data_IF_173957540770
#
_entry.id   IF_173957540770
#
_cell.length_a   1.000
_cell.length_b   1.000
_cell.length_c   1.000
_cell.angle_alpha   90.00
_cell.angle_beta   90.00
_cell.angle_gamma   90.00
#
_symmetry.space_group_name_H-M   'P 1'
#
loop_
_entity.id
_entity.type
_entity.pdbx_description
1 polymer ?
#
# COMPACT_ATOMS: atom_id res chain seq x y z
N UNK A 1 -17.21 7.08 -5.82
CA UNK A 1 -18.27 6.78 -4.79
C UNK A 1 -18.03 7.25 -3.28
N UNK A 2 -18.62 7.07 -2.35
CA UNK A 2 -18.70 7.83 -0.77
C UNK A 2 -17.65 7.10 -0.45
N UNK A 3 -16.58 8.08 0.50
CA UNK A 3 -15.91 6.98 1.84
C UNK A 3 -16.38 6.10 2.74
N UNK A 4 -16.10 4.98 3.07
CA UNK A 4 -17.04 3.92 3.99
C UNK A 4 -16.92 4.70 5.32
N UNK A 5 -17.68 5.01 6.07
CA UNK A 5 -17.69 5.74 7.79
C UNK A 5 -17.04 4.42 8.91
N UNK A 6 -16.76 5.00 9.48
CA UNK A 6 -15.73 3.70 10.45
C UNK A 6 -16.29 4.49 12.21
N UNK A 7 -16.58 3.87 13.24
CA UNK A 7 -16.29 4.31 14.19
C UNK A 7 -15.35 5.59 14.59
N UNK A 8 -15.51 6.79 15.31
CA UNK A 8 -14.94 7.75 15.36
C UNK A 8 -14.63 9.00 14.29
N UNK A 9 -15.21 9.09 13.11
CA UNK A 9 -15.27 9.33 11.82
C UNK A 9 -16.40 10.89 12.55
N UNK A 10 -16.00 11.54 11.70
CA UNK A 10 -17.05 12.59 12.56
C UNK A 10 -18.57 13.18 11.65
N UNK A 11 -19.36 13.49 12.38
CA UNK A 11 -20.87 13.14 11.51
C UNK A 11 -21.27 14.88 12.28
N UNK A 12 -21.35 15.74 10.46
CA UNK A 12 -21.60 17.22 10.90
C UNK A 12 -23.26 17.49 11.68
N UNK A 13 -22.80 18.83 12.24
CA UNK A 13 -23.72 19.65 13.60
C UNK A 13 -25.28 19.63 12.44
N UNK A 14 -25.96 20.69 13.25
CA UNK A 14 -27.12 21.36 12.22
C UNK A 14 -27.49 22.58 13.51
N UNK A 15 -28.32 23.61 12.22
CA UNK A 15 -28.83 24.50 13.59
C UNK A 15 -27.49 24.96 14.29
N UNK A 16 -27.70 25.01 15.62
CA UNK A 16 -26.69 25.55 16.75
C UNK A 16 -26.36 24.03 17.16
N UNK A 17 -26.39 22.70 16.86
CA UNK A 17 -25.70 21.66 17.50
C UNK A 17 -24.77 21.11 16.91
N UNK A 18 -23.44 21.16 17.47
CA UNK A 18 -21.98 20.90 17.06
C UNK A 18 -21.92 19.70 16.32
N UNK A 19 -20.87 19.54 15.80
CA UNK A 19 -20.53 18.05 14.92
C UNK A 19 -19.93 17.16 16.41
N UNK A 20 -20.47 15.23 16.13
CA UNK A 20 -19.62 14.83 16.95
C UNK A 20 -19.52 13.79 16.59
N UNK A 21 -18.61 12.35 17.15
CA UNK A 21 -18.35 11.12 16.42
C UNK A 21 -19.02 10.08 16.47
N UNK A 22 -19.32 9.19 15.65
CA UNK A 22 -19.54 7.84 15.65
C UNK A 22 -19.19 7.25 16.57
N UNK A 23 -19.98 6.70 17.13
CA UNK A 23 -18.99 6.03 19.02
C UNK A 23 -19.62 4.52 18.68
N UNK A 24 -20.38 3.98 17.72
CA UNK A 24 -20.46 2.35 17.69
C UNK A 24 -19.96 1.85 16.55
N UNK A 25 -19.76 0.63 15.94
CA UNK A 25 -19.63 -0.05 14.85
C UNK A 25 -19.53 -1.74 15.14
N UNK A 26 -19.75 -2.03 13.92
CA UNK A 26 -19.42 -3.74 13.84
C UNK A 26 -18.94 -4.15 14.48
N UNK A 27 -18.85 -5.03 15.07
CA UNK A 27 -18.12 -5.98 16.26
C UNK A 27 -17.26 -6.73 15.43
N UNK A 28 -17.03 -7.26 14.28
CA UNK A 28 -16.00 -8.28 13.57
C UNK A 28 -15.58 -7.73 12.29
N UNK A 29 -16.21 -6.86 11.69
CA UNK A 29 -15.80 -5.90 10.62
C UNK A 29 -15.22 -4.47 10.81
N UNK A 30 -13.86 -4.64 10.22
CA UNK A 30 -13.17 -3.03 10.20
C UNK A 30 -12.64 -2.90 9.14
N UNK A 31 -12.62 -1.19 9.00
CA UNK A 31 -12.40 -0.78 7.51
C UNK A 31 -11.15 0.32 8.69
N UNK A 32 -9.64 0.02 8.05
CA UNK A 32 -8.71 0.26 8.62
C UNK A 32 -8.26 0.51 10.04
N UNK A 33 -8.50 -0.41 10.18
CA UNK A 33 -8.55 -1.10 12.06
C UNK A 33 -9.61 -0.47 12.78
N UNK A 34 -10.40 0.60 12.24
CA UNK A 34 -11.71 0.72 13.12
C UNK A 34 -12.92 -0.10 12.66
N UNK A 35 -14.21 -0.11 13.69
CA UNK A 35 -15.48 -0.84 13.29
C UNK A 35 -15.90 -0.15 12.04
N UNK A 36 -16.46 -0.98 11.30
CA UNK A 36 -17.22 0.04 10.38
C UNK A 36 -18.57 0.25 10.53
N UNK A 37 -18.83 1.67 10.32
CA UNK A 37 -20.09 2.00 10.85
C UNK A 37 -21.13 1.77 9.81
N UNK A 38 -22.52 1.43 10.15
CA UNK A 38 -23.76 0.95 9.63
C UNK A 38 -24.85 1.85 9.84
N UNK A 39 -25.69 1.93 9.38
CA UNK A 39 -27.07 2.39 9.58
C UNK A 39 -27.31 1.97 10.81
N UNK A 40 -28.17 2.73 12.01
CA UNK A 40 -28.85 2.54 13.43
C UNK A 40 -27.34 2.14 14.07
N UNK A 41 -26.35 2.86 13.98
CA UNK A 41 -24.94 3.18 14.80
C UNK A 41 -24.79 4.26 15.63
N UNK A 42 -25.01 4.17 16.59
CA UNK A 42 -24.92 5.21 17.69
C UNK A 42 -23.54 6.86 17.49
N UNK A 43 -24.48 7.97 17.20
CA UNK A 43 -23.54 9.12 17.07
C UNK A 43 -23.53 9.42 18.71
N UNK A 44 -22.36 10.14 19.15
CA UNK A 44 -22.03 11.04 20.37
C UNK A 44 -23.27 12.07 20.49
N UNK A 45 -24.30 11.71 21.18
CA UNK A 45 -25.32 13.28 21.82
C UNK A 45 -24.39 14.38 21.36
N UNK A 46 -25.27 15.34 21.25
CA UNK A 46 -25.03 16.81 21.46
C UNK A 46 -25.86 17.59 21.81
N UNK A 47 -25.39 18.68 22.29
CA UNK A 47 -26.43 20.06 22.86
C UNK A 47 -26.06 20.95 22.10
N UNK A 48 -27.49 22.13 22.46
CA UNK A 48 -27.38 23.48 21.49
C UNK A 48 -26.67 24.35 22.46
N UNK A 49 -25.65 24.82 22.18
CA UNK A 49 -24.59 26.01 23.14
C UNK A 49 -25.55 27.66 23.05
N UNK A 50 -26.44 28.10 23.09
CA UNK A 50 -27.24 29.05 23.07
C UNK A 50 -27.65 29.39 24.19
N UNK A 51 -27.00 30.56 24.74
CA UNK A 51 -27.66 30.68 26.28
C UNK A 51 -28.73 31.79 26.82
N UNK A 52 -29.82 31.75 25.60
CA UNK A 52 -31.01 32.34 25.61
C UNK A 52 -32.27 31.34 25.36
N UNK A 53 -31.88 30.83 24.46
CA UNK A 53 -32.72 29.33 24.53
C UNK A 53 -32.38 28.42 23.89
N UNK A 54 -32.49 27.28 25.15
CA UNK A 54 -32.03 25.90 24.68
C UNK A 54 -32.56 25.22 24.32
N UNK A 55 -32.49 24.82 23.03
CA UNK A 55 -33.02 23.86 22.07
C UNK A 55 -32.65 22.29 22.45
N UNK A 56 -31.90 22.09 23.67
CA UNK A 56 -31.90 20.87 24.36
C UNK A 56 -30.57 20.01 23.92
N UNK A 57 -30.69 19.13 24.60
CA UNK A 57 -29.97 18.07 24.33
C UNK A 57 -30.56 16.52 23.48
N UNK A 58 -30.31 15.99 22.40
CA UNK A 58 -30.92 15.15 21.97
C UNK A 58 -29.70 13.74 21.75
N UNK A 59 -29.94 12.61 21.15
CA UNK A 59 -29.50 11.28 20.79
C UNK A 59 -29.24 11.75 19.34
N UNK A 60 -28.38 10.63 18.63
CA UNK A 60 -28.06 11.04 17.12
C UNK A 60 -27.58 9.26 17.20
N UNK A 61 -27.89 8.95 15.48
CA UNK A 61 -28.03 7.95 15.01
C UNK A 61 -27.66 7.85 13.60
N UNK A 62 -27.06 7.36 12.86
CA UNK A 62 -27.23 6.91 11.44
C UNK A 62 -28.38 6.35 10.87
N UNK A 63 -28.64 7.09 9.83
CA UNK A 63 -30.34 6.42 9.29
C UNK A 63 -30.21 6.34 7.90
N UNK A 64 -29.25 6.84 7.53
CA UNK A 64 -28.98 6.10 6.22
C UNK A 64 -28.19 5.37 5.38
N UNK A 65 -27.69 4.30 4.66
CA UNK A 65 -26.60 3.44 4.36
C UNK A 65 -26.62 3.88 2.81
N UNK A 66 -25.69 2.16 2.27
CA UNK A 66 -25.66 1.87 0.97
C UNK A 66 -26.71 1.08 0.47
N UNK A 67 -27.53 0.71 -0.55
CA UNK A 67 -28.37 0.76 -0.86
C UNK A 67 -28.33 -0.95 -1.21
N UNK A 68 -26.65 -1.42 -1.79
CA UNK A 68 -26.65 -2.93 -1.83
C UNK A 68 -25.09 -3.21 -1.19
N UNK A 69 -24.84 -2.81 -0.25
CA UNK A 69 -23.56 -3.05 0.87
C UNK A 69 -23.98 -3.38 1.92
N UNK A 70 -24.21 -4.24 2.84
CA UNK A 70 -24.41 -4.66 4.16
C UNK A 70 -23.11 -5.44 5.04
N UNK A 71 -23.18 -4.68 6.10
CA UNK A 71 -22.49 -5.53 7.26
C UNK A 71 -23.00 -5.94 8.15
N UNK A 72 -23.07 -7.07 8.58
CA UNK A 72 -23.78 -7.97 9.54
C UNK A 72 -25.38 -7.56 9.60
N UNK A 73 -25.57 -7.44 8.37
CA UNK A 73 -27.13 -7.55 7.65
C UNK A 73 -27.52 -6.16 7.72
N UNK A 74 -26.62 -5.12 8.29
CA UNK A 74 -27.45 -3.38 8.05
C UNK A 74 -26.52 -2.57 6.99
N UNK A 75 -27.04 -1.79 6.46
CA UNK A 75 -26.72 -0.91 5.26
C UNK A 75 -25.32 -0.63 6.23
N UNK A 76 -24.49 -0.12 4.52
CA UNK A 76 -23.03 0.07 5.65
C UNK A 76 -23.43 1.47 5.37
N UNK A 77 -22.88 2.62 6.28
CA UNK A 77 -22.38 3.96 6.30
C UNK A 77 -21.39 4.26 6.10
N UNK A 78 -22.02 5.97 5.23
CA UNK A 78 -20.81 6.15 3.92
C UNK A 78 -21.16 7.71 4.11
N UNK A 79 -19.41 8.60 3.66
CA UNK A 79 -19.48 10.25 4.26
C UNK A 79 -20.94 10.30 2.90
N UNK A 80 -21.72 11.14 3.65
CA UNK A 80 -22.94 11.74 3.34
C UNK A 80 -24.33 10.81 3.63
N UNK A 81 -24.27 10.11 3.98
CA UNK A 81 -25.12 9.45 4.92
C UNK A 81 -25.94 10.16 5.86
N UNK A 82 -27.10 10.25 6.01
CA UNK A 82 -27.91 11.19 7.30
C UNK A 82 -27.93 10.43 8.16
N UNK A 83 -28.05 12.06 9.17
CA UNK A 83 -28.15 11.13 11.32
C UNK A 83 -29.65 11.62 11.36
N UNK A 84 -30.44 11.18 11.81
CA UNK A 84 -31.86 11.23 12.26
C UNK A 84 -31.93 12.07 12.41
N UNK A 85 -30.99 12.78 13.46
CA UNK A 85 -31.67 14.28 14.06
C UNK A 85 -31.56 15.52 13.42
N UNK A 86 -30.72 15.11 11.87
CA UNK A 86 -30.16 16.26 10.97
C UNK A 86 -28.70 16.37 10.92
N UNK A 87 -28.18 16.65 9.56
CA UNK A 87 -26.55 16.97 9.12
C UNK A 87 -26.34 15.14 8.96
N UNK A 88 -25.43 14.48 8.27
CA UNK A 88 -24.68 13.93 7.81
C UNK A 88 -23.10 13.56 8.09
N UNK A 89 -23.18 12.03 8.14
CA UNK A 89 -21.54 12.03 7.94
C UNK A 89 -20.93 12.45 7.36
N UNK A 90 -19.66 12.99 7.69
CA UNK A 90 -18.78 14.28 6.86
C UNK A 90 -17.03 13.62 6.97
N UNK A 91 -16.88 12.54 8.04
CA UNK A 91 -15.83 11.85 7.36
C UNK A 91 -15.51 10.47 7.46
N UNK A 92 -14.56 9.91 6.72
CA UNK A 92 -14.93 8.53 6.65
C UNK A 92 -13.34 7.48 5.81
N UNK A 93 -13.19 6.92 5.41
CA UNK A 93 -11.85 6.48 5.03
C UNK A 93 -11.58 6.91 3.98
N UNK A 94 -9.82 6.77 3.68
CA UNK A 94 -9.31 7.70 3.31
C UNK A 94 -8.67 6.74 1.40
N UNK A 95 -9.55 5.45 2.21
CA UNK A 95 -9.01 4.50 0.07
C UNK A 95 -9.90 3.24 0.71
N UNK A 96 -10.95 3.44 1.28
CA UNK A 96 -12.33 2.53 1.44
C UNK A 96 -13.46 3.05 0.88
N UNK A 97 -14.19 2.35 0.17
CA UNK A 97 -15.49 3.47 -0.94
C UNK A 97 -16.53 2.66 -1.35
N UNK A 98 -17.76 2.61 -0.84
CA UNK A 98 -18.67 1.76 -0.87
C UNK A 98 -19.87 2.84 -1.90
N UNK A 99 -19.76 1.87 -3.04
CA UNK A 99 -21.68 2.54 -4.12
C UNK A 99 -22.30 1.52 -4.10
N UNK A 100 -23.17 2.01 -4.59
CA UNK A 100 -24.58 1.76 -4.82
C UNK A 100 -25.10 1.46 -6.30
N UNK A 101 -23.71 1.69 -6.82
CA UNK A 101 -24.49 1.09 -8.18
C UNK A 101 -22.93 -0.45 -8.33
N UNK A 102 -23.77 -1.61 -8.80
CA UNK A 102 -23.24 -2.59 -8.70
C UNK A 102 -21.51 -2.43 -9.52
N UNK A 103 -20.42 -2.99 -9.34
CA UNK A 103 -19.23 -2.88 -10.42
C UNK A 103 -19.72 -3.57 -11.48
N UNK A 104 -19.76 -3.09 -12.83
CA UNK A 104 -19.85 -3.77 -14.18
C UNK A 104 -18.22 -3.86 -14.29
N UNK A 105 -17.79 -5.14 -14.44
CA UNK A 105 -16.78 -5.43 -15.15
C UNK A 105 -16.99 -5.34 -16.36
N UNK A 106 -16.05 -4.44 -17.64
CA UNK A 106 -15.92 -4.83 -19.14
C UNK A 106 -15.74 -6.08 -19.23
N UNK A 107 -17.30 -6.56 -18.98
CA UNK A 107 -17.42 -8.11 -19.74
C UNK A 107 -16.74 -8.40 -21.25
N UNK A 108 -15.68 -9.44 -21.35
CA UNK A 108 -14.97 -9.42 -22.54
C UNK A 108 -16.37 -10.75 -22.70
N UNK A 109 -16.66 -10.76 -24.54
CA UNK A 109 -17.63 -11.45 -24.87
C UNK A 109 -17.27 -13.04 -24.23
N UNK A 110 -16.75 -13.54 -23.52
CA UNK A 110 -16.83 -14.69 -23.41
C UNK A 110 -17.23 -15.07 -21.63
N UNK A 111 -17.48 -13.89 -21.32
CA UNK A 111 -18.21 -14.01 -19.94
C UNK A 111 -19.69 -13.14 -19.69
N UNK A 112 -20.25 -12.95 -21.25
CA UNK A 112 -21.05 -11.71 -21.10
C UNK A 112 -22.30 -12.85 -20.77
N UNK A 113 -22.70 -13.75 -21.21
CA UNK A 113 -23.88 -15.18 -20.88
C UNK A 113 -23.90 -14.79 -19.97
N UNK A 114 -22.91 -15.69 -18.86
CA UNK A 114 -22.50 -15.77 -17.25
C UNK A 114 -23.11 -14.87 -16.62
N UNK A 115 -22.51 -13.42 -16.72
CA UNK A 115 -22.86 -11.92 -16.09
C UNK A 115 -24.26 -11.56 -16.38
N UNK A 116 -24.63 -11.76 -18.12
CA UNK A 116 -26.54 -11.36 -17.86
C UNK A 116 -27.71 -12.78 -17.12
N UNK A 117 -27.35 -13.67 -17.22
CA UNK A 117 -27.48 -14.85 -16.50
C UNK A 117 -27.22 -14.72 -14.75
N UNK A 118 -26.38 -13.89 -14.72
CA UNK A 118 -25.79 -14.06 -13.12
C UNK A 118 -26.03 -15.40 -12.36
N UNK A 119 -25.04 -15.79 -13.45
CA UNK A 119 -24.83 -17.18 -12.95
C UNK A 119 -22.86 -17.14 -12.17
N UNK A 120 -22.93 -17.73 -11.01
CA UNK A 120 -21.66 -18.05 -10.77
C UNK A 120 -20.87 -18.90 -11.74
N UNK A 121 -19.63 -18.07 -11.49
CA UNK A 121 -18.79 -18.76 -12.78
C UNK A 121 -18.15 -19.97 -12.80
N UNK A 122 -18.78 -20.92 -11.05
CA UNK A 122 -18.44 -22.02 -10.78
C UNK A 122 -19.82 -22.91 -10.81
N UNK A 123 -20.50 -23.18 -11.76
CA UNK A 123 -21.23 -24.18 -11.65
C UNK A 123 -20.67 -25.26 -12.28
N UNK A 124 -20.66 -26.46 -10.91
CA UNK A 124 -19.86 -27.56 -11.20
C UNK A 124 -21.35 -28.41 -11.64
N UNK A 125 -21.48 -28.35 -12.64
CA UNK A 125 -22.21 -29.40 -13.14
C UNK A 125 -21.43 -30.82 -13.42
N UNK A 126 -22.30 -31.73 -12.79
CA UNK A 126 -21.80 -34.05 -12.89
C UNK A 126 -20.86 -33.26 -14.19
N UNK A 127 -19.68 -33.83 -14.39
CA UNK A 127 -18.84 -34.32 -15.11
C UNK A 127 -19.44 -34.77 -16.15
N UNK A 128 -20.08 -34.69 -17.52
CA UNK A 128 -20.58 -35.42 -18.66
C UNK A 128 -19.21 -36.35 -19.00
N UNK A 129 -19.62 -38.24 -18.88
CA UNK A 129 -18.31 -38.92 -19.21
C UNK A 129 -17.27 -38.20 -20.36
N UNK A 130 -15.90 -38.21 -20.16
CA UNK A 130 -15.29 -37.82 -21.54
C UNK A 130 -15.19 -39.13 -22.52
N UNK A 131 -15.78 -38.86 -24.09
CA UNK A 131 -15.47 -39.85 -24.97
C UNK A 131 -14.18 -40.30 -24.84
N UNK A 132 -13.67 -41.50 -25.42
CA UNK A 132 -12.58 -41.71 -25.36
C UNK A 132 -11.69 -41.21 -26.38
N UNK A 133 -10.43 -40.68 -25.83
CA UNK A 133 -9.65 -39.86 -26.69
C UNK A 133 -8.51 -40.77 -27.03
N UNK A 134 -8.34 -40.19 -28.49
CA UNK A 134 -7.28 -41.10 -29.54
C UNK A 134 -5.71 -40.18 -29.15
N UNK A 135 -4.67 -41.22 -28.67
CA UNK A 135 -3.31 -40.24 -28.46
C UNK A 135 -2.58 -40.11 -29.73
N UNK A 136 -3.30 -40.74 -30.82
CA UNK A 136 -1.91 -40.58 -32.29
C UNK A 136 -2.60 -39.47 -32.93
N UNK A 137 -3.74 -38.42 -32.28
CA UNK A 137 -3.77 -37.16 -33.11
C UNK A 137 -3.37 -35.94 -32.45
N UNK A 138 -2.53 -35.89 -31.93
CA UNK A 138 -1.70 -34.50 -31.61
C UNK A 138 -1.12 -33.41 -32.94
N UNK A 139 -1.72 -32.61 -33.20
CA UNK A 139 -0.88 -31.75 -34.07
C UNK A 139 -0.23 -30.93 -32.90
N UNK A 140 1.16 -31.08 -32.73
CA UNK A 140 1.71 -30.50 -31.87
C UNK A 140 2.00 -28.67 -32.12
N UNK A 141 1.65 -28.20 -30.43
CA UNK A 141 1.54 -26.57 -31.02
C UNK A 141 3.18 -26.26 -30.42
N UNK A 142 3.61 -25.85 -31.26
CA UNK A 142 4.75 -24.80 -31.31
C UNK A 142 4.66 -23.44 -31.32
N UNK A 143 3.51 -23.02 -31.95
CA UNK A 143 3.15 -21.79 -32.23
C UNK A 143 2.46 -20.97 -31.31
N UNK A 144 2.17 -22.00 -30.41
CA UNK A 144 0.90 -21.10 -29.35
C UNK A 144 2.00 -20.21 -28.07
N UNK A 145 2.96 -20.91 -27.62
CA UNK A 145 3.76 -20.59 -26.30
C UNK A 145 4.42 -19.32 -26.94
N UNK A 146 4.87 -19.14 -28.34
CA UNK A 146 6.05 -17.93 -28.31
C UNK A 146 4.79 -17.09 -28.64
N UNK A 147 4.03 -17.17 -28.75
CA UNK A 147 3.07 -16.20 -29.12
C UNK A 147 2.54 -15.69 -27.41
N UNK A 148 2.77 -16.15 -26.91
CA UNK A 148 2.39 -16.03 -25.23
C UNK A 148 3.37 -15.33 -24.57
N UNK A 149 4.45 -15.54 -25.12
CA UNK A 149 5.67 -15.30 -24.47
C UNK A 149 5.84 -13.58 -24.61
N UNK A 150 5.92 -13.38 -26.57
CA UNK A 150 5.77 -12.05 -26.98
C UNK A 150 4.85 -10.94 -26.02
N UNK A 151 3.67 -11.55 -25.79
CA UNK A 151 2.62 -10.89 -25.56
C UNK A 151 2.61 -10.30 -23.74
N UNK A 152 3.77 -11.34 -22.59
CA UNK A 152 3.89 -11.40 -21.47
C UNK A 152 4.75 -9.59 -21.88
N UNK A 153 5.11 -9.42 -22.30
CA UNK A 153 6.34 -8.15 -22.39
C UNK A 153 5.60 -6.99 -22.81
N UNK A 154 4.93 -7.10 -23.77
CA UNK A 154 4.17 -5.75 -23.98
C UNK A 154 2.98 -5.15 -23.15
N UNK A 155 2.37 -5.91 -21.94
CA UNK A 155 1.28 -5.61 -21.42
C UNK A 155 1.54 -4.88 -20.10
N UNK A 156 3.15 -5.14 -19.86
CA UNK A 156 3.66 -4.90 -18.78
C UNK A 156 3.98 -2.99 -18.87
N UNK A 157 3.91 -2.75 -19.97
CA UNK A 157 3.97 -1.27 -20.32
C UNK A 157 3.08 0.03 -20.52
N UNK A 158 1.67 -0.55 -20.21
CA UNK A 158 0.75 0.82 -20.47
C UNK A 158 -0.42 0.58 -19.79
N UNK A 159 -0.13 0.32 -17.45
CA UNK A 159 -0.86 0.46 -16.77
C UNK A 159 -0.70 1.77 -16.18
N UNK A 160 -1.11 3.25 -16.91
CA UNK A 160 -0.99 3.98 -16.45
C UNK A 160 -1.29 4.16 -14.81
N UNK A 161 0.13 5.09 -14.54
CA UNK A 161 0.56 6.15 -13.18
C UNK A 161 -0.23 6.33 -12.27
N UNK A 162 -0.66 5.84 -10.95
CA UNK A 162 -1.65 6.94 -9.98
C UNK A 162 -0.03 8.28 -9.92
N UNK A 163 -0.85 9.19 -10.30
CA UNK A 163 -0.17 10.14 -10.39
C UNK A 163 -0.01 10.30 -8.01
N UNK A 164 1.08 9.80 -7.71
CA UNK A 164 1.78 10.39 -6.24
C UNK A 164 2.59 11.49 -6.44
N UNK A 165 1.67 12.48 -5.90
CA UNK A 165 2.39 13.47 -5.59
C UNK A 165 4.41 13.38 -5.25
N UNK A 166 4.68 13.38 -6.43
CA UNK A 166 6.26 13.22 -6.20
C UNK A 166 6.78 13.69 -4.70
N UNK A 167 7.70 13.17 -4.23
CA UNK A 167 7.75 13.41 -2.93
C UNK A 167 9.33 14.88 -3.08
N UNK A 168 9.72 15.03 -2.27
CA UNK A 168 11.08 16.60 -1.54
C UNK A 168 12.04 15.97 -1.93
N UNK A 169 13.20 16.28 -2.86
CA UNK A 169 14.65 15.84 -2.21
C UNK A 169 15.71 16.88 -1.62
N UNK A 170 16.06 17.00 -0.60
CA UNK A 170 16.73 18.05 0.53
C UNK A 170 17.70 17.44 0.79
N UNK A 171 19.21 18.54 0.64
CA UNK A 171 20.41 17.88 1.45
C UNK A 171 20.97 17.95 0.16
N UNK A 172 22.39 17.51 0.42
CA UNK A 172 23.91 17.68 -1.00
C UNK A 172 23.36 16.02 -1.79
N UNK A 173 23.67 16.54 -2.76
CA UNK A 173 23.58 15.18 -3.74
C UNK A 173 24.76 14.74 -4.27
N UNK A 174 25.07 13.60 -3.39
CA UNK A 174 26.74 12.60 -3.67
C UNK A 174 27.35 13.18 -4.99
N UNK A 175 27.95 13.84 -4.83
CA UNK A 175 29.35 13.84 -6.01
C UNK A 175 30.34 13.06 -6.39
N UNK A 176 30.08 13.07 -8.13
CA UNK A 176 30.90 11.99 -8.05
C UNK A 176 32.13 12.48 -8.57
N UNK A 177 33.18 12.39 -8.08
CA UNK A 177 34.71 12.44 -8.78
C UNK A 177 34.99 11.87 -9.45
N UNK A 178 35.74 13.20 -10.51
CA UNK A 178 35.49 12.86 -11.95
C UNK A 178 36.78 11.66 -12.14
N UNK A 179 37.56 11.33 -10.89
CA UNK A 179 38.88 10.32 -10.76
C UNK A 179 38.60 9.37 -10.14
N UNK A 180 37.39 9.38 -9.70
CA UNK A 180 37.02 7.61 -9.12
C UNK A 180 37.40 6.37 -9.84
N UNK A 181 37.11 5.50 -9.32
CA UNK A 181 37.99 4.24 -9.76
C UNK A 181 36.23 3.33 -10.07
N UNK A 182 36.23 3.09 -11.37
CA UNK A 182 34.41 2.51 -11.85
C UNK A 182 33.92 1.86 -11.05
N UNK A 183 34.63 1.14 -9.59
CA UNK A 183 33.40 0.72 -8.23
C UNK A 183 32.84 1.56 -8.02
N UNK A 184 33.42 2.54 -7.54
CA UNK A 184 33.33 3.50 -6.11
C UNK A 184 32.06 4.54 -7.43
N UNK A 185 32.61 4.92 -8.81
CA UNK A 185 31.77 5.77 -9.56
C UNK A 185 30.41 4.95 -9.67
N UNK A 186 30.71 3.88 -9.96
CA UNK A 186 29.02 2.96 -9.63
C UNK A 186 27.85 3.13 -8.33
N UNK A 187 28.85 2.77 -6.96
CA UNK A 187 28.22 2.84 -6.39
C UNK A 187 27.34 4.42 -6.00
N UNK A 188 28.50 5.47 -5.94
CA UNK A 188 27.80 6.80 -5.98
C UNK A 188 26.75 7.43 -7.14
N UNK A 189 26.72 6.53 -7.95
CA UNK A 189 25.67 6.99 -9.31
C UNK A 189 24.25 5.53 -8.38
N UNK A 190 24.41 5.00 -8.36
CA UNK A 190 23.37 3.80 -7.72
C UNK A 190 22.94 4.02 -6.44
N UNK A 191 23.66 5.13 -5.61
CA UNK A 191 23.31 6.14 -4.31
C UNK A 191 22.09 7.21 -4.85
N UNK A 192 22.47 7.55 -5.58
CA UNK A 192 21.58 9.03 -6.09
C UNK A 192 20.36 8.26 -7.39
N UNK A 193 20.24 7.15 -7.57
CA UNK A 193 19.11 6.73 -8.72
C UNK A 193 18.44 5.86 -7.38
N UNK A 194 18.95 5.61 -6.41
CA UNK A 194 18.05 5.21 -5.15
C UNK A 194 17.47 6.12 -4.83
N UNK A 195 17.62 7.49 -4.63
CA UNK A 195 16.91 8.38 -3.93
C UNK A 195 16.34 9.28 -4.88
N UNK A 196 16.36 9.08 -6.27
CA UNK A 196 15.28 9.25 -7.25
C UNK A 196 14.45 8.47 -7.29
N UNK A 197 14.46 7.32 -7.40
CA UNK A 197 13.13 6.11 -7.18
C UNK A 197 12.74 6.39 -5.89
N UNK A 198 13.03 6.54 -4.53
CA UNK A 198 12.40 7.06 -3.52
C UNK A 198 11.63 8.39 -3.75
N UNK A 199 11.73 9.36 -3.96
CA UNK A 199 11.11 10.70 -4.35
C UNK A 199 10.52 10.57 -5.08
N UNK A 200 10.86 10.08 -6.56
CA UNK A 200 9.48 9.56 -7.78
C UNK A 200 8.28 8.45 -6.86
N UNK A 201 8.68 7.76 -5.91
CA UNK A 201 7.62 7.20 -4.86
C UNK A 201 6.74 7.96 -4.60
N UNK A 202 7.18 9.48 -3.72
CA UNK A 202 6.40 9.86 -3.15
C UNK A 202 7.31 10.08 -2.07
N UNK A 203 8.43 9.83 -1.26
CA UNK A 203 9.07 10.26 -0.33
C UNK A 203 9.93 11.70 -0.35
N UNK A 204 9.74 11.74 1.05
CA UNK A 204 10.41 13.29 1.44
C UNK A 204 11.85 13.01 2.02
N UNK A 205 12.80 13.09 1.08
CA UNK A 205 14.37 12.51 1.32
C UNK A 205 15.11 13.53 1.70
N UNK A 206 16.08 13.37 2.38
CA UNK A 206 17.48 14.02 2.69
C UNK A 206 18.53 13.71 2.58
N UNK A 207 19.44 13.78 1.35
CA UNK A 207 20.95 12.87 1.07
C UNK A 207 21.74 13.87 2.33
N UNK A 208 23.08 13.15 2.75
CA UNK A 208 23.75 13.77 3.51
C UNK A 208 23.32 14.42 4.35
N UNK A 209 22.31 13.80 5.65
CA UNK A 209 21.82 14.76 6.38
C UNK A 209 22.58 14.48 7.03
N UNK A 210 23.23 16.07 8.08
CA UNK A 210 23.98 16.69 8.89
C UNK A 210 23.27 16.23 10.21
N UNK A 211 24.03 15.25 10.80
CA UNK A 211 23.35 14.51 12.61
C UNK A 211 24.14 15.58 13.83
N UNK A 212 23.81 16.68 13.76
CA UNK A 212 24.35 16.70 15.35
C UNK A 212 24.39 15.77 16.62
N UNK A 213 25.81 15.52 17.05
CA UNK A 213 26.14 15.16 18.37
C UNK A 213 26.23 13.87 17.93
N UNK A 214 26.72 13.37 16.45
CA UNK A 214 27.22 12.03 16.63
C UNK A 214 28.36 12.06 15.31
N UNK A 215 29.43 11.05 15.25
CA UNK A 215 30.23 10.82 14.25
C UNK A 215 29.37 9.83 13.05
N UNK A 216 28.36 9.61 13.48
CA UNK A 216 27.44 8.79 12.47
C UNK A 216 27.16 10.09 11.15
N UNK A 217 27.72 8.96 10.00
CA UNK A 217 27.25 9.57 8.34
C UNK A 217 26.25 8.91 7.65
N UNK A 218 25.35 8.58 7.87
CA UNK A 218 24.28 7.89 7.45
C UNK A 218 24.01 8.42 5.52
N UNK A 219 23.46 7.62 4.65
CA UNK A 219 23.57 8.11 3.27
C UNK A 219 22.00 9.05 3.36
N UNK A 220 21.32 8.64 4.46
CA UNK A 220 19.95 9.16 3.90
C UNK A 220 19.04 9.16 5.02
N UNK A 221 18.02 10.70 5.08
CA UNK A 221 17.09 10.93 6.04
C UNK A 221 15.95 10.67 5.28
N UNK A 222 15.09 9.93 5.53
CA UNK A 222 14.23 9.21 4.94
C UNK A 222 12.94 10.60 5.50
N UNK A 223 12.33 11.89 5.70
CA UNK A 223 11.99 13.05 6.57
C UNK A 223 10.58 12.23 6.62
N UNK A 224 9.89 12.28 5.57
CA UNK A 224 8.51 11.68 5.40
C UNK A 224 8.09 11.07 4.41
N UNK A 225 7.20 9.79 4.84
CA UNK A 225 6.68 8.78 3.04
C UNK A 225 5.98 8.22 3.74
N UNK A 226 5.33 7.44 3.00
CA UNK A 226 4.74 6.29 3.21
C UNK A 226 5.15 4.97 1.69
N UNK A 227 5.67 3.80 2.26
CA UNK A 227 5.56 2.14 1.20
C UNK A 227 4.77 1.75 1.81
N UNK A 228 3.85 1.05 1.19
CA UNK A 228 2.76 0.09 1.54
C UNK A 228 2.35 0.52 2.02
N UNK A 229 1.85 -0.46 3.48
CA UNK A 229 1.81 0.17 4.93
C UNK A 229 2.42 0.92 5.88
N UNK A 230 3.85 0.86 5.92
CA UNK A 230 4.47 1.49 6.34
C UNK A 230 4.92 3.02 6.61
N UNK A 231 4.61 3.55 7.76
CA UNK A 231 5.18 5.13 7.50
C UNK A 231 6.38 5.12 7.98
N UNK A 232 7.20 6.22 7.44
CA UNK A 232 8.76 6.56 7.71
C UNK A 232 8.09 8.16 7.85
N UNK A 233 8.96 8.59 9.19
CA UNK A 233 9.32 9.55 10.01
C UNK A 233 10.57 9.93 10.44
N UNK A 234 11.03 10.72 10.02
CA UNK A 234 12.45 11.01 10.15
C UNK A 234 13.34 9.81 10.30
N UNK A 235 13.13 9.12 9.40
CA UNK A 235 13.39 7.43 9.64
C UNK A 235 15.31 7.33 8.98
N UNK A 236 16.62 7.12 9.66
CA UNK A 236 18.00 7.30 9.04
C UNK A 236 18.09 6.36 8.90
N UNK A 237 18.57 5.90 7.35
CA UNK A 237 18.79 5.07 5.98
C UNK A 237 20.41 5.05 5.58
N UNK A 238 20.79 3.94 5.06
CA UNK A 238 21.92 3.31 4.31
C UNK A 238 21.89 3.17 3.18
N UNK A 239 22.20 2.99 1.97
CA UNK A 239 22.03 2.55 1.34
C UNK A 239 23.38 1.27 0.19
N UNK A 240 23.10 0.56 -0.17
CA UNK A 240 23.01 -0.38 -0.47
C UNK A 240 22.73 -0.73 -1.85
N UNK A 241 23.98 -0.97 -2.73
CA UNK A 241 24.16 -1.15 -4.32
C UNK A 241 24.73 -2.44 -4.48
N UNK A 242 24.39 -4.07 -4.01
CA UNK A 242 24.79 -4.99 -4.43
C UNK A 242 25.45 -5.22 -5.96
N UNK A 243 26.51 -6.05 -6.13
CA UNK A 243 27.03 -6.00 -7.56
C UNK A 243 26.19 -7.38 -8.12
N UNK A 244 26.51 -7.38 -9.50
CA UNK A 244 26.22 -8.54 -10.25
C UNK A 244 25.78 -10.07 -9.53
N UNK A 245 27.36 -10.15 -8.83
CA UNK A 245 27.35 -11.75 -8.69
C UNK A 245 26.98 -11.88 -7.25
N UNK A 246 27.21 -11.01 -6.54
CA UNK A 246 27.16 -10.70 -4.99
C UNK A 246 25.98 -11.48 -4.53
N UNK A 247 25.85 -13.01 -3.69
CA UNK A 247 25.26 -14.10 -3.15
C UNK A 247 24.41 -13.60 -2.29
N UNK A 248 22.82 -13.82 -2.42
CA UNK A 248 22.32 -13.68 -1.42
C UNK A 248 22.42 -13.49 0.25
N UNK A 249 23.14 -14.39 0.55
CA UNK A 249 23.98 -14.55 1.97
C UNK A 249 25.14 -13.50 2.19
N UNK A 250 25.77 -13.35 1.29
CA UNK A 250 27.22 -11.70 1.33
C UNK A 250 26.16 -10.91 1.33
N UNK A 251 24.56 -10.55 0.53
CA UNK A 251 23.67 -9.77 0.81
C UNK A 251 23.48 -8.95 1.95
N UNK A 252 23.02 -10.10 2.61
CA UNK A 252 22.51 -10.15 4.42
C UNK A 252 23.81 -10.04 5.18
N UNK A 253 24.99 -10.54 5.07
CA UNK A 253 25.86 -10.24 5.70
C UNK A 253 26.60 -8.55 5.94
N UNK A 254 26.46 -8.25 4.18
CA UNK A 254 26.79 -6.77 4.24
C UNK A 254 25.65 -5.85 4.88
N UNK A 255 24.73 -6.36 5.04
CA UNK A 255 23.37 -5.21 5.52
C UNK A 255 23.87 -5.68 7.42
N UNK A 256 23.87 -6.73 7.55
CA UNK A 256 24.38 -6.78 8.88
C UNK A 256 25.68 -5.81 9.49
N UNK A 257 26.48 -6.15 8.50
CA UNK A 257 27.41 -5.49 9.06
C UNK A 257 27.33 -3.81 8.98
N UNK A 258 26.50 -3.31 8.00
CA UNK A 258 25.96 -1.72 8.15
C UNK A 258 25.49 -2.00 8.96
N UNK A 259 23.93 -2.00 10.07
CA UNK A 259 23.41 -1.96 11.24
C UNK A 259 24.01 -2.67 12.22
N UNK A 260 25.23 -3.49 12.66
CA UNK A 260 25.34 -4.12 14.05
C UNK A 260 26.57 -3.56 14.23
N UNK A 261 27.50 -3.56 13.10
CA UNK A 261 28.99 -3.18 13.29
C UNK A 261 29.26 -1.75 13.17
N UNK A 262 28.71 -1.08 12.03
CA UNK A 262 29.17 0.60 11.82
C UNK A 262 28.52 1.18 12.36
N UNK A 263 26.95 0.23 12.36
CA UNK A 263 25.73 1.34 13.47
C UNK A 263 25.69 2.62 13.15
N UNK A 264 25.38 2.27 11.63
CA UNK A 264 25.09 3.50 10.28
C UNK A 264 23.49 3.89 10.72
N UNK A 265 22.93 3.09 10.17
CA UNK A 265 21.05 2.93 10.26
C UNK A 265 20.66 1.81 10.59
N UNK A 266 19.56 1.24 10.92
CA UNK A 266 18.59 0.79 11.55
C UNK A 266 17.93 0.42 10.33
N UNK A 267 17.85 1.55 9.01
CA UNK A 267 17.07 1.13 7.55
C UNK A 267 17.96 1.26 6.97
N UNK A 268 17.73 0.22 5.83
CA UNK A 268 18.83 -0.42 4.35
C UNK A 268 17.81 0.26 3.05
N UNK A 269 18.25 0.92 2.78
CA UNK A 269 18.02 1.02 1.30
C UNK A 269 18.66 0.08 0.26
N UNK A 270 18.04 -0.71 -0.11
CA UNK A 270 18.83 -1.93 -1.00
C UNK A 270 18.34 -1.77 -2.54
N UNK A 271 19.47 -1.36 -3.15
CA UNK A 271 19.22 -1.13 -4.95
C UNK A 271 19.74 -2.58 -5.57
N UNK A 272 18.59 -2.93 -6.17
CA UNK A 272 18.95 -4.13 -6.69
C UNK A 272 19.34 -4.12 -8.37
N UNK A 273 19.19 -3.05 -8.82
CA UNK A 273 19.61 -2.55 -10.43
C UNK A 273 20.38 -3.63 -10.81
N UNK A 274 21.68 -3.87 -10.08
CA UNK A 274 22.54 -4.00 -10.30
C UNK A 274 23.09 -5.88 -10.49
N UNK A 275 22.18 -6.16 -9.43
CA UNK A 275 22.17 -7.49 -8.75
C UNK A 275 21.38 -8.66 -9.60
N UNK A 276 21.93 -9.33 -9.97
CA UNK A 276 20.84 -10.71 -10.72
C UNK A 276 20.14 -11.55 -9.43
N UNK A 277 19.98 -11.21 -8.90
CA UNK A 277 19.44 -12.39 -7.38
C UNK A 277 17.86 -11.87 -7.34
N UNK A 278 17.28 -12.74 -7.44
CA UNK A 278 15.46 -12.22 -7.18
C UNK A 278 15.69 -11.50 -5.84
N UNK A 279 14.62 -11.06 -5.17
CA UNK A 279 14.27 -10.22 -4.02
C UNK A 279 14.09 -11.32 -2.56
N UNK A 280 13.09 -12.09 -3.07
CA UNK A 280 13.09 -13.87 -2.71
C UNK A 280 13.83 -14.04 -2.28
N UNK A 281 14.97 -14.25 -2.65
CA UNK A 281 16.48 -15.32 -2.23
C UNK A 281 16.87 -14.13 -1.05
N UNK A 282 17.22 -12.71 -0.75
CA UNK A 282 17.21 -12.17 0.17
C UNK A 282 16.39 -12.23 0.73
N UNK A 283 15.12 -12.31 1.07
CA UNK A 283 13.96 -12.65 1.92
C UNK A 283 14.21 -13.80 2.76
N UNK A 284 14.74 -14.93 2.09
CA UNK A 284 15.16 -16.15 2.63
C UNK A 284 16.26 -16.10 3.22
N UNK A 285 17.29 -15.58 2.74
CA UNK A 285 18.63 -15.39 3.53
C UNK A 285 18.47 -14.28 4.66
N UNK A 286 17.42 -13.60 4.97
CA UNK A 286 17.21 -13.24 6.20
C UNK A 286 16.20 -13.63 7.14
N UNK A 287 15.33 -14.10 6.89
CA UNK A 287 14.92 -15.47 7.17
C UNK A 287 15.72 -16.56 7.92
N UNK A 288 16.53 -16.78 7.14
CA UNK A 288 17.17 -17.89 7.61
C UNK A 288 18.23 -17.65 8.67
N UNK A 289 18.62 -15.89 8.99
CA UNK A 289 20.08 -15.61 9.72
C UNK A 289 19.69 -14.05 10.20
N UNK A 290 18.49 -14.17 11.11
CA UNK A 290 17.64 -12.60 11.02
C UNK A 290 19.04 -11.71 11.80
N UNK A 291 19.16 -10.28 11.20
CA UNK A 291 20.20 -9.60 11.70
C UNK A 291 19.55 -8.46 13.04
N UNK A 292 20.13 -8.91 13.43
CA UNK A 292 19.63 -7.78 15.26
C UNK A 292 19.53 -6.70 14.57
N UNK A 293 19.03 -5.91 14.91
CA UNK A 293 18.56 -4.27 15.22
C UNK A 293 18.05 -3.41 13.10
N UNK A 294 18.17 -4.64 12.92
CA UNK A 294 17.19 -4.19 11.47
C UNK A 294 15.53 -3.86 11.63
N UNK A 295 15.38 -2.75 11.28
CA UNK A 295 14.09 -2.43 11.38
C UNK A 295 13.44 -2.48 9.78
N UNK A 296 14.13 -2.30 8.89
CA UNK A 296 13.39 -2.03 7.57
C UNK A 296 14.60 -1.96 6.58
N UNK A 297 14.27 -2.81 5.45
CA UNK A 297 14.44 -2.84 4.36
C UNK A 297 13.88 -2.70 3.32
N UNK A 298 13.91 -1.17 2.71
CA UNK A 298 13.56 -0.90 1.23
C UNK A 298 14.09 -1.60 0.18
N UNK A 299 13.57 -1.94 -1.08
CA UNK A 299 14.27 -2.58 -1.98
C UNK A 299 13.90 -1.26 -3.30
N UNK A 300 14.48 -0.68 -4.03
CA UNK A 300 14.74 -0.39 -5.34
C UNK A 300 15.16 -1.46 -6.17
N UNK A 301 14.27 -1.37 -7.46
CA UNK A 301 14.51 -1.86 -8.45
C UNK A 301 13.78 -1.59 -9.56
N UNK A 302 14.61 -0.86 -10.84
CA UNK A 302 13.75 -0.33 -12.07
C UNK A 302 13.15 0.60 -12.26
N UNK A 303 13.47 1.42 -10.73
CA UNK A 303 12.54 3.06 -10.60
C UNK A 303 11.63 2.31 -9.59
N UNK A 304 11.27 1.09 -9.18
CA UNK A 304 9.92 0.61 -8.43
C UNK A 304 10.70 0.14 -6.67
N UNK A 305 9.80 0.67 -5.81
CA UNK A 305 10.24 0.71 -4.43
C UNK A 305 9.38 -0.20 -3.60
N UNK A 306 9.95 -1.07 -2.98
CA UNK A 306 9.10 -1.67 -2.31
C UNK A 306 9.55 -2.17 -0.84
N UNK A 307 9.18 -2.52 0.14
CA UNK A 307 9.06 -2.99 1.58
C UNK A 307 9.47 -4.62 1.35
N UNK A 308 10.23 -4.96 2.28
CA UNK A 308 10.72 -6.76 2.39
C UNK A 308 9.60 -6.62 3.67
N UNK A 309 9.50 -7.84 3.38
CA UNK A 309 8.76 -8.46 4.91
C UNK A 309 9.30 -9.10 5.63
N UNK A 310 9.93 -7.85 6.56
CA UNK A 310 10.74 -8.49 7.34
C UNK A 310 9.55 -8.79 8.68
N UNK A 311 10.00 -10.22 9.10
CA UNK A 311 9.45 -10.91 10.37
C UNK A 311 10.09 -10.25 11.82
N UNK A 312 9.43 -9.52 12.19
CA UNK A 312 9.54 -9.08 13.64
C UNK A 312 9.90 -10.35 14.56
N UNK A 313 11.35 -10.04 14.98
CA UNK A 313 11.76 -11.60 16.12
C UNK A 313 10.90 -10.94 16.88
#
# INVERSE_FOLDING_TARGET
MPAAARLGDNCAGHGCFPATPIMAGSGDVSINGKPAARKGDMVLLHACPCPQFPHGMHGRSISAGSSNVSINGKPAARVGDAIDCGGSVAAGSGNVFIGDTPYKSPTHKCGEGAAMEQSPFLRIQPLAEAPPFDWASLPFVEESYTRAAEKQEKVVESKGKPTASKGTLSGTRTKIPKKADEATRRSLIRENEAVDALVAHGLDVQQNPVIKGTKRNPDLLIVKGKIEDTHFDNVVADVFSPGKNTSARNIRSTINEKVNIKKQAETIVLNMDDSQRKVAEIVDAIKAEPVTNLKNVIVTQNGKVTLLPLIKG
#
